data_IF_960356809705
#
_entry.id   IF_960356809705
#
_cell.length_a   1.000
_cell.length_b   1.000
_cell.length_c   1.000
_cell.angle_alpha   90.00
_cell.angle_beta   90.00
_cell.angle_gamma   90.00
#
_symmetry.space_group_name_H-M   'P 1'
#
loop_
_entity.id
_entity.type
_entity.pdbx_description
1 polymer ?
#
# COMPACT_ATOMS: atom_id res chain seq x y z
N UNK A 1 -1.91 31.43 -6.49
CA UNK A 1 -2.46 30.37 -7.10
C UNK A 1 -2.66 29.29 -6.73
N UNK A 2 -3.63 28.58 -6.91
CA UNK A 2 -4.45 27.78 -6.93
C UNK A 2 -3.56 26.53 -6.48
N UNK A 3 -3.30 26.00 -4.85
CA UNK A 3 -2.66 24.72 -4.46
C UNK A 3 -3.84 23.76 -4.04
N UNK A 4 -3.99 22.83 -5.29
CA UNK A 4 -4.75 21.44 -4.94
C UNK A 4 -3.38 20.52 -4.15
N UNK A 5 -3.74 19.26 -3.18
CA UNK A 5 -3.62 19.03 -2.23
C UNK A 5 -3.63 17.28 -2.06
N UNK A 6 -3.23 16.68 -2.18
CA UNK A 6 -3.75 14.93 -2.62
C UNK A 6 -3.05 14.28 -2.00
N UNK A 7 -3.30 13.62 -0.42
CA UNK A 7 -3.78 12.82 0.54
C UNK A 7 -3.46 11.12 -0.53
N UNK A 8 -2.50 10.54 -0.31
CA UNK A 8 -1.78 9.23 -1.12
C UNK A 8 -1.56 9.43 -2.83
N UNK A 9 -0.15 8.82 -2.68
CA UNK A 9 0.46 8.40 -3.94
C UNK A 9 0.38 7.29 -4.72
N UNK A 10 -1.11 6.44 -4.02
CA UNK A 10 -1.23 5.38 -4.69
C UNK A 10 -2.21 5.87 -6.21
N UNK A 11 -2.50 5.02 -6.92
CA UNK A 11 -2.67 4.39 -8.28
C UNK A 11 -4.17 6.01 -8.20
N UNK A 12 -5.00 5.88 -7.44
CA UNK A 12 -5.43 6.90 -7.47
C UNK A 12 -5.36 8.87 -7.80
N UNK A 13 -4.59 8.59 -6.62
CA UNK A 13 -3.84 9.95 -6.24
C UNK A 13 -3.06 10.42 -7.17
N UNK A 14 -2.58 9.32 -7.84
CA UNK A 14 -0.87 9.92 -9.32
C UNK A 14 -1.92 10.29 -10.25
N UNK A 15 -2.88 9.13 -10.49
CA UNK A 15 -4.20 9.44 -11.87
C UNK A 15 -4.72 10.30 -12.15
N UNK A 16 -5.36 11.48 -10.90
CA UNK A 16 -5.75 12.76 -10.99
C UNK A 16 -4.92 13.85 -10.68
N UNK A 17 -3.91 13.60 -9.86
CA UNK A 17 -2.70 14.72 -10.14
C UNK A 17 -2.32 14.98 -11.90
N UNK A 18 -2.41 13.78 -12.55
CA UNK A 18 -2.07 13.98 -13.74
C UNK A 18 -2.61 14.46 -14.76
N UNK A 19 -4.00 14.10 -14.36
CA UNK A 19 -5.15 14.29 -15.29
C UNK A 19 -5.83 16.10 -14.39
N UNK A 20 -5.62 16.58 -13.43
CA UNK A 20 -5.34 18.26 -13.09
C UNK A 20 -4.07 18.76 -13.85
N UNK A 21 -2.86 17.95 -14.09
CA UNK A 21 -2.19 18.74 -14.31
C UNK A 21 -2.32 19.05 -15.80
N UNK A 22 -3.07 18.07 -16.92
CA UNK A 22 -3.43 18.16 -18.53
C UNK A 22 -4.36 19.37 -18.59
N UNK A 23 -5.04 19.33 -17.20
CA UNK A 23 -5.97 20.98 -17.74
C UNK A 23 -5.94 21.93 -16.90
N UNK A 24 -4.42 22.08 -16.35
CA UNK A 24 -4.14 23.55 -15.32
C UNK A 24 -2.55 23.80 -15.05
N UNK A 25 -2.49 24.78 -14.74
CA UNK A 25 -1.37 24.88 -13.89
C UNK A 25 -1.48 25.26 -12.62
N UNK A 26 -2.36 24.64 -11.96
CA UNK A 26 -2.29 25.04 -10.42
C UNK A 26 -1.29 24.37 -10.31
N UNK A 27 -0.69 24.85 -9.22
CA UNK A 27 -0.16 24.20 -8.04
C UNK A 27 -0.57 22.51 -7.56
N UNK A 28 0.39 21.85 -7.53
CA UNK A 28 -0.24 20.29 -7.30
C UNK A 28 0.80 19.61 -6.10
N UNK A 29 0.89 19.43 -4.54
CA UNK A 29 1.01 19.00 -3.62
C UNK A 29 0.59 17.22 -3.84
N UNK A 30 1.40 16.31 -3.77
CA UNK A 30 0.94 14.64 -3.38
C UNK A 30 1.85 14.21 -1.87
N UNK A 31 0.89 13.87 -1.22
CA UNK A 31 1.60 13.58 0.54
C UNK A 31 1.33 12.06 0.37
N UNK A 32 2.55 11.75 0.74
CA UNK A 32 2.45 9.81 0.98
C UNK A 32 3.54 9.77 2.59
N UNK A 33 3.07 8.81 3.34
CA UNK A 33 3.72 8.87 4.88
C UNK A 33 4.17 7.22 3.95
N UNK A 34 3.84 6.35 2.90
CA UNK A 34 4.61 4.97 3.08
C UNK A 34 5.55 4.64 1.96
N UNK A 35 5.93 5.56 1.05
CA UNK A 35 6.83 5.22 -0.02
C UNK A 35 6.98 7.09 -0.69
N UNK A 36 8.35 6.89 -0.99
CA UNK A 36 8.95 8.74 -1.63
C UNK A 36 8.17 8.41 -2.78
N UNK A 37 8.00 7.98 -4.00
CA UNK A 37 7.64 7.59 -5.23
C UNK A 37 6.57 6.31 -5.49
N UNK A 38 5.27 7.05 -6.41
CA UNK A 38 4.47 5.96 -6.78
C UNK A 38 5.00 4.62 -7.12
N UNK A 39 4.25 3.60 -6.72
CA UNK A 39 4.82 2.02 -7.22
C UNK A 39 3.40 1.45 -7.35
N UNK A 40 3.49 0.09 -8.05
CA UNK A 40 2.44 -0.66 -8.43
C UNK A 40 2.42 -1.96 -7.35
N UNK A 41 0.94 -1.50 -6.41
CA UNK A 41 0.78 -2.20 -5.60
C UNK A 41 0.83 -3.71 -5.76
N UNK A 42 -0.21 -4.16 -7.25
CA UNK A 42 0.00 -5.53 -7.16
C UNK A 42 1.46 -6.32 -7.96
N UNK A 43 2.42 -5.43 -7.83
CA UNK A 43 3.48 -5.90 -7.82
C UNK A 43 4.81 -6.42 -6.79
N UNK A 44 3.71 -5.95 -5.40
CA UNK A 44 4.80 -6.52 -4.64
C UNK A 44 5.02 -7.77 -4.50
N UNK A 45 3.98 -8.64 -4.85
CA UNK A 45 3.70 -10.57 -5.28
C UNK A 45 5.00 -10.62 -6.13
N UNK A 46 5.53 -10.20 -7.08
CA UNK A 46 6.46 -10.57 -7.65
C UNK A 46 7.70 -9.96 -7.39
N UNK A 47 7.71 -9.29 -6.75
CA UNK A 47 9.07 -8.71 -5.62
C UNK A 47 8.96 -9.87 -4.59
N UNK A 48 8.50 -10.44 -3.81
CA UNK A 48 8.96 -11.42 -3.12
C UNK A 48 8.94 -12.48 -3.20
N UNK A 49 8.50 -12.94 -4.89
CA UNK A 49 8.97 -14.08 -5.45
C UNK A 49 9.94 -14.14 -6.28
N UNK A 50 10.92 -12.67 -6.58
CA UNK A 50 12.19 -12.81 -7.19
C UNK A 50 12.16 -12.87 -8.57
N UNK A 51 10.57 -12.32 -9.17
CA UNK A 51 10.91 -12.28 -10.13
C UNK A 51 10.76 -10.87 -10.55
N UNK A 52 11.03 -9.63 -10.12
CA UNK A 52 11.49 -8.18 -10.06
C UNK A 52 12.27 -7.53 -8.93
N UNK A 53 13.01 -6.28 -9.20
CA UNK A 53 13.08 -5.52 -8.06
C UNK A 53 12.46 -4.74 -7.69
N UNK A 54 12.28 -3.99 -6.42
CA UNK A 54 11.27 -2.85 -6.18
C UNK A 54 10.97 -1.85 -6.99
N UNK A 55 12.66 -1.25 -7.59
CA UNK A 55 12.44 -0.37 -8.20
C UNK A 55 11.79 -0.24 -9.57
N UNK A 56 11.50 -1.58 -10.25
CA UNK A 56 11.07 -1.72 -11.08
C UNK A 56 9.32 -1.61 -10.94
N UNK A 57 8.59 -1.44 -10.26
CA UNK A 57 7.26 -1.08 -9.61
C UNK A 57 6.85 -0.10 -9.75
N UNK A 58 7.76 1.14 -9.95
CA UNK A 58 7.68 2.12 -10.01
C UNK A 58 7.54 2.67 -11.33
N UNK A 59 6.50 2.66 -11.63
CA UNK A 59 5.86 3.32 -13.60
C UNK A 59 6.36 4.56 -14.01
N UNK A 60 7.03 5.36 -13.14
CA UNK A 60 7.32 6.82 -13.31
C UNK A 60 8.51 6.90 -12.92
N UNK A 61 9.88 7.13 -13.82
CA UNK A 61 11.16 8.01 -13.48
C UNK A 61 11.33 9.05 -12.87
N UNK A 62 12.14 9.46 -11.58
CA UNK A 62 12.17 10.20 -10.68
C UNK A 62 12.02 11.43 -10.72
N UNK A 63 12.80 12.31 -12.55
CA UNK A 63 12.41 13.35 -13.40
C UNK A 63 10.89 13.70 -13.25
N UNK A 64 10.28 12.83 -13.55
CA UNK A 64 8.66 12.76 -14.10
C UNK A 64 7.57 13.69 -13.04
N UNK A 65 8.42 13.78 -12.06
CA UNK A 65 7.09 14.65 -10.66
C UNK A 65 7.84 16.14 -10.98
N UNK A 66 8.88 16.50 -11.30
CA UNK A 66 9.83 17.57 -11.23
C UNK A 66 9.37 18.48 -13.01
N UNK A 67 9.15 17.62 -13.93
CA UNK A 67 9.18 17.74 -15.32
C UNK A 67 7.78 17.97 -15.48
N UNK A 68 6.62 17.31 -14.43
CA UNK A 68 5.27 17.61 -14.56
C UNK A 68 4.64 18.96 -13.83
N UNK A 69 5.80 19.24 -12.71
CA UNK A 69 5.36 20.48 -11.45
C UNK A 69 4.48 19.78 -10.55
N UNK A 70 4.76 18.49 -10.32
CA UNK A 70 3.80 17.49 -9.27
C UNK A 70 5.24 17.63 -8.24
N UNK A 71 4.64 18.07 -7.03
CA UNK A 71 5.24 18.39 -5.75
C UNK A 71 4.97 16.83 -5.19
N UNK A 72 6.34 16.03 -4.51
CA UNK A 72 6.05 14.89 -3.85
C UNK A 72 6.50 15.23 -2.32
N UNK A 73 5.63 15.55 -1.39
CA UNK A 73 5.83 15.27 0.04
C UNK A 73 5.80 14.34 0.76
N UNK A 74 6.76 13.72 1.79
CA UNK A 74 6.51 12.67 2.32
C UNK A 74 6.24 13.26 3.87
N UNK A 75 5.56 12.53 4.60
CA UNK A 75 4.88 12.21 5.64
C UNK A 75 3.67 11.99 6.13
N UNK A 76 3.03 11.81 7.31
CA UNK A 76 2.05 11.34 7.87
C UNK A 76 0.92 12.29 8.15
N UNK A 77 -0.40 12.69 7.83
CA UNK A 77 -1.28 13.61 7.61
C UNK A 77 -1.77 13.35 9.16
N UNK A 78 -2.31 13.84 9.99
CA UNK A 78 -2.24 13.47 11.53
C UNK A 78 -3.88 14.22 11.60
N UNK A 79 -3.50 14.93 11.18
CA UNK A 79 -5.38 15.61 11.10
C UNK A 79 -5.69 17.06 10.16
N UNK A 80 -6.78 17.15 9.76
CA UNK A 80 -7.40 17.92 9.01
C UNK A 80 -8.04 19.12 9.32
N UNK A 81 -7.73 20.06 9.38
CA UNK A 81 -8.53 21.41 9.64
C UNK A 81 -9.15 22.07 8.70
N UNK A 82 -10.70 21.96 8.57
CA UNK A 82 -11.58 21.76 7.39
C UNK A 82 -12.17 23.68 6.94
N UNK A 83 -11.50 24.38 8.30
CA UNK A 83 -12.28 25.60 7.92
C UNK A 83 -11.30 27.03 7.86
N UNK A 84 -9.67 26.08 8.29
CA UNK A 84 -8.25 26.77 8.24
C UNK A 84 -8.16 26.22 6.76
N UNK A 85 -8.50 25.13 6.30
CA UNK A 85 -7.75 23.97 5.05
C UNK A 85 -6.10 24.09 5.42
N UNK A 86 -5.79 23.54 6.31
CA UNK A 86 -5.08 23.03 7.01
C UNK A 86 -4.69 21.55 7.34
N UNK A 87 -3.95 21.41 6.72
CA UNK A 87 -2.84 19.82 7.26
C UNK A 87 -1.89 19.77 8.64
N UNK A 88 -2.23 19.12 9.19
CA UNK A 88 -1.44 18.73 10.26
C UNK A 88 -1.16 17.61 10.38
N UNK A 89 0.65 17.43 10.13
CA UNK A 89 1.53 16.21 10.12
C UNK A 89 1.53 15.78 11.49
N UNK A 90 2.57 14.41 11.24
CA UNK A 90 2.82 13.74 12.66
C UNK A 90 3.80 14.74 13.47
N UNK A 91 5.02 15.32 12.43
CA UNK A 91 6.21 15.86 12.78
C UNK A 91 6.18 16.87 13.54
N UNK A 92 4.65 17.68 13.16
CA UNK A 92 4.48 18.91 13.91
C UNK A 92 4.35 20.31 12.58
N UNK A 93 4.64 19.74 11.21
CA UNK A 93 4.67 20.54 10.29
C UNK A 93 2.93 20.62 9.84
N UNK A 94 2.54 21.64 9.39
CA UNK A 94 1.45 22.14 8.67
C UNK A 94 1.53 22.60 7.20
N UNK A 95 0.62 22.19 6.21
CA UNK A 95 0.65 22.40 4.87
C UNK A 95 -1.06 23.01 4.59
N UNK A 96 -1.20 24.26 4.51
CA UNK A 96 -2.65 24.87 3.60
C UNK A 96 -2.35 24.44 2.09
N UNK A 97 -3.72 24.50 2.07
CA UNK A 97 -4.91 23.82 0.87
C UNK A 97 -5.48 24.89 0.06
N UNK A 98 -5.95 24.79 -0.92
CA UNK A 98 -7.49 25.64 -1.43
C UNK A 98 -8.35 24.11 -1.48
N UNK A 99 -7.85 23.35 -2.18
CA UNK A 99 -8.62 22.13 -2.63
C UNK A 99 -7.69 20.94 -2.04
N UNK A 100 -8.75 19.68 -1.46
CA UNK A 100 -8.18 18.82 -0.75
C UNK A 100 -8.49 17.34 -1.60
N UNK A 101 -7.84 16.67 -2.04
CA UNK A 101 -8.46 15.34 -2.29
C UNK A 101 -7.87 14.17 -1.52
N UNK A 102 -8.66 12.82 -1.27
CA UNK A 102 -8.10 12.11 0.18
C UNK A 102 -7.90 10.94 -1.14
N UNK A 103 -7.10 10.44 -0.88
CA UNK A 103 -6.73 9.12 -1.64
C UNK A 103 -6.04 7.97 -1.37
N UNK A 104 -6.22 7.89 0.33
CA UNK A 104 -5.44 7.29 0.93
C UNK A 104 -5.04 5.45 0.82
N UNK A 105 -6.61 5.14 0.30
CA UNK A 105 -6.57 3.88 -0.22
C UNK A 105 -7.25 2.96 1.18
N UNK A 106 -6.89 1.77 0.98
CA UNK A 106 -7.18 1.08 2.25
C UNK A 106 -6.47 0.01 3.50
N UNK A 107 -6.82 -0.36 4.36
CA UNK A 107 -5.55 -0.67 5.46
C UNK A 107 -6.36 -2.50 5.55
N UNK A 108 -5.70 -3.02 6.10
CA UNK A 108 -5.78 -4.42 6.05
C UNK A 108 -6.85 -4.47 7.78
N UNK A 109 -7.99 -5.43 7.90
CA UNK A 109 -8.84 -5.13 9.17
C UNK A 109 -8.05 -6.24 10.17
N UNK A 110 -8.29 -5.63 11.24
CA UNK A 110 -7.42 -6.08 11.99
C UNK A 110 -8.79 -6.16 13.14
N UNK A 111 -9.17 -7.90 13.43
CA UNK A 111 -10.59 -8.27 13.90
C UNK A 111 -10.55 -8.53 15.32
N UNK A 112 -9.70 -7.56 16.36
CA UNK A 112 -9.09 -7.70 17.15
C UNK A 112 -9.04 -9.24 17.96
N UNK A 113 -8.89 -10.12 17.62
CA UNK A 113 -8.43 -11.38 17.66
C UNK A 113 -7.01 -11.09 19.01
N UNK A 114 -6.48 -12.32 19.79
CA UNK A 114 -5.55 -11.95 20.86
C UNK A 114 -4.79 -12.49 19.84
N UNK A 115 -3.17 -11.69 19.91
CA UNK A 115 -2.04 -12.22 19.00
C UNK A 115 -2.15 -11.66 17.87
N UNK A 116 -3.14 -11.06 17.42
CA UNK A 116 -3.16 -10.14 15.79
C UNK A 116 -2.09 -8.78 15.67
N UNK A 117 -1.04 -9.02 17.05
CA UNK A 117 -0.32 -7.76 17.08
C UNK A 117 0.86 -8.84 17.33
N UNK A 118 1.22 -9.52 17.38
CA UNK A 118 2.78 -10.57 17.34
C UNK A 118 3.56 -10.43 16.91
N UNK A 119 4.67 -10.51 16.86
CA UNK A 119 5.53 -10.70 15.77
C UNK A 119 5.15 -11.49 14.81
N UNK A 120 5.36 -11.57 13.44
CA UNK A 120 4.83 -12.35 12.21
C UNK A 120 3.84 -12.49 12.42
N UNK A 121 2.79 -11.72 12.65
CA UNK A 121 1.25 -11.44 12.49
C UNK A 121 1.27 -10.07 11.76
N UNK A 122 0.74 -10.41 10.41
CA UNK A 122 0.57 -9.26 9.44
C UNK A 122 -0.33 -9.33 8.45
N UNK A 123 -0.68 -8.11 7.86
CA UNK A 123 -1.33 -8.29 6.69
C UNK A 123 -0.19 -8.63 5.31
N UNK A 124 -0.81 -8.15 3.83
CA UNK A 124 0.43 -7.95 3.13
C UNK A 124 -0.82 -6.79 2.26
N UNK A 125 0.24 -5.49 2.42
CA UNK A 125 -1.03 -4.44 1.76
C UNK A 125 0.28 -3.32 1.47
N UNK A 126 1.12 -2.99 2.32
CA UNK A 126 1.90 -2.19 2.21
C UNK A 126 3.13 -2.40 1.53
N UNK A 127 4.41 -1.74 1.47
CA UNK A 127 5.93 -2.00 1.15
C UNK A 127 6.28 -2.78 2.34
N UNK A 128 6.11 -1.87 3.54
CA UNK A 128 6.38 -2.15 4.74
C UNK A 128 5.97 -3.49 5.31
N UNK A 129 4.80 -4.19 4.68
CA UNK A 129 4.75 -5.41 4.98
C UNK A 129 5.37 -6.70 4.30
N UNK A 130 5.67 -6.11 2.99
CA UNK A 130 6.51 -6.73 2.12
C UNK A 130 8.02 -6.84 3.32
N UNK A 131 8.74 -6.08 3.23
CA UNK A 131 9.90 -6.01 4.36
C UNK A 131 9.89 -6.49 5.46
N UNK A 132 8.93 -6.81 6.19
CA UNK A 132 8.43 -7.79 7.35
C UNK A 132 7.90 -9.15 6.77
N UNK A 133 7.78 -9.33 5.96
CA UNK A 133 7.79 -10.90 5.16
C UNK A 133 9.19 -11.10 4.58
N UNK A 134 9.55 -10.23 4.24
CA UNK A 134 11.00 -10.65 3.78
C UNK A 134 12.05 -11.14 5.05
N UNK A 135 11.68 -10.23 6.03
CA UNK A 135 12.66 -10.52 7.30
C UNK A 135 11.81 -11.58 8.15
N UNK A 136 10.32 -12.22 8.02
CA UNK A 136 10.18 -13.39 8.88
C UNK A 136 9.97 -14.44 7.83
N UNK A 137 9.67 -14.57 6.75
CA UNK A 137 9.49 -15.67 5.96
C UNK A 137 10.63 -15.60 4.63
N UNK A 138 12.10 -15.56 4.30
CA UNK A 138 12.65 -15.34 3.31
C UNK A 138 12.98 -16.50 2.63
N UNK A 139 12.76 -17.45 3.44
CA UNK A 139 12.25 -18.79 3.06
C UNK A 139 12.62 -19.88 3.88
N UNK A 140 12.33 -21.35 3.80
CA UNK A 140 11.77 -22.33 4.60
C UNK A 140 12.73 -22.51 5.92
N UNK A 141 14.20 -22.33 5.61
CA UNK A 141 14.76 -22.47 6.79
C UNK A 141 14.84 -21.39 7.96
N UNK A 142 14.41 -20.48 7.10
CA UNK A 142 13.69 -19.60 8.80
C UNK A 142 11.91 -19.54 8.94
N UNK A 143 11.49 -19.59 8.35
CA UNK A 143 10.21 -19.89 8.60
C UNK A 143 10.35 -21.46 7.73
N UNK A 144 9.66 -21.80 9.11
CA UNK A 144 9.18 -23.33 9.00
C UNK A 144 7.84 -23.81 8.34
N UNK A 145 6.73 -22.92 8.43
CA UNK A 145 5.24 -22.90 8.19
C UNK A 145 4.68 -22.13 8.25
N UNK A 146 3.88 -20.89 7.56
CA UNK A 146 3.03 -20.19 7.64
C UNK A 146 1.64 -20.48 7.59
N UNK A 147 0.93 -19.65 8.46
CA UNK A 147 -0.56 -19.86 8.63
C UNK A 147 -1.27 -18.32 8.14
N UNK A 148 -2.12 -19.02 6.83
CA UNK A 148 -3.01 -17.80 6.33
C UNK A 148 -4.09 -17.47 6.93
N UNK A 149 -4.62 -16.76 7.61
CA UNK A 149 -6.08 -16.70 8.26
C UNK A 149 -6.88 -15.99 6.95
N UNK A 150 -7.96 -16.60 6.37
CA UNK A 150 -9.23 -15.99 5.21
C UNK A 150 -8.59 -16.72 4.18
N UNK A 151 -9.61 -17.68 3.49
CA UNK A 151 -9.65 -18.22 2.12
C UNK A 151 -10.30 -17.26 1.24
N UNK A 152 -9.89 -15.98 1.14
CA UNK A 152 -10.27 -14.95 -0.09
C UNK A 152 -8.43 -14.94 -0.73
N UNK A 153 -9.03 -14.12 -2.28
CA UNK A 153 -8.22 -13.88 -2.72
C UNK A 153 -6.40 -13.73 -2.94
N UNK A 154 -6.54 -12.52 -1.71
CA UNK A 154 -5.56 -12.19 -0.96
C UNK A 154 -4.60 -13.58 -0.33
N UNK A 155 -5.10 -14.48 0.36
CA UNK A 155 -4.98 -15.89 1.03
C UNK A 155 -4.00 -16.66 -0.18
N UNK A 156 -4.90 -16.46 -1.43
CA UNK A 156 -4.29 -17.70 -2.65
C UNK A 156 -2.76 -16.85 -2.96
N UNK A 157 -3.16 -15.70 -3.14
CA UNK A 157 -2.13 -14.84 -3.57
C UNK A 157 -0.60 -15.16 -2.50
N UNK A 158 -0.80 -14.82 -1.22
CA UNK A 158 0.16 -14.94 -0.39
C UNK A 158 0.61 -16.31 -0.24
N UNK A 159 0.16 -17.48 -0.34
CA UNK A 159 0.37 -19.10 -0.59
C UNK A 159 1.13 -19.26 -1.75
N UNK A 160 0.61 -18.57 -2.77
CA UNK A 160 1.47 -18.73 -4.01
C UNK A 160 2.84 -18.02 -3.57
N UNK A 161 3.27 -16.63 -3.43
CA UNK A 161 4.40 -16.14 -2.67
C UNK A 161 4.96 -17.20 -1.80
N UNK A 162 4.54 -17.72 -0.62
CA UNK A 162 4.96 -18.39 0.29
C UNK A 162 5.91 -19.31 -0.47
N UNK A 163 4.84 -20.25 -1.64
CA UNK A 163 5.50 -21.55 -1.50
C UNK A 163 6.75 -21.64 -2.90
N UNK A 164 6.21 -19.77 -3.44
CA UNK A 164 7.53 -19.92 -4.60
C UNK A 164 8.89 -19.94 -3.87
N UNK A 165 9.42 -19.96 -2.50
CA UNK A 165 9.98 -20.25 -1.17
C UNK A 165 10.41 -21.40 -0.65
N UNK A 166 9.13 -21.59 -1.09
CA UNK A 166 9.20 -24.02 -0.23
C UNK A 166 9.21 -23.58 0.98
N UNK A 167 7.99 -22.62 1.25
CA UNK A 167 7.37 -22.17 2.73
C UNK A 167 6.28 -22.89 2.81
N UNK A 168 5.94 -24.39 3.60
CA UNK A 168 4.38 -25.07 4.00
C UNK A 168 3.88 -23.79 4.23
N UNK A 169 2.39 -23.83 3.99
CA UNK A 169 1.38 -23.01 4.43
C UNK A 169 0.31 -23.92 4.76
N UNK A 170 -0.45 -23.55 5.89
CA UNK A 170 -1.71 -24.09 6.14
C UNK A 170 -2.51 -22.78 6.08
N UNK A 171 -3.59 -22.76 5.73
CA UNK A 171 -4.63 -22.06 5.58
C UNK A 171 -5.70 -22.50 7.09
N UNK A 172 -6.93 -21.10 7.70
CA UNK A 172 -7.33 -21.27 8.28
C UNK A 172 -8.64 -20.66 7.55
N UNK A 173 -9.62 -21.60 7.76
CA UNK A 173 -10.73 -20.76 6.70
C UNK A 173 -11.81 -21.03 7.71
N UNK A 174 -13.03 -20.13 7.67
CA UNK A 174 -13.79 -20.07 8.83
C UNK A 174 -15.28 -20.80 8.17
N UNK A 175 -15.45 -20.42 6.76
CA UNK A 175 -15.97 -21.05 5.61
C UNK A 175 -15.98 -22.27 5.31
N UNK A 176 -17.34 -22.94 4.72
CA UNK A 176 -16.39 -25.30 4.42
C UNK A 176 -16.01 -25.24 3.65
N UNK A 177 -15.88 -24.29 2.24
CA UNK A 177 -15.24 -24.11 1.02
C UNK A 177 -14.38 -22.53 0.85
N UNK A 178 -13.50 -22.81 0.14
CA UNK A 178 -12.39 -21.23 -0.46
C UNK A 178 -13.09 -20.85 -1.14
N UNK A 179 -13.23 -19.34 -0.64
CA UNK A 179 -13.76 -18.60 -1.31
C UNK A 179 -15.49 -18.33 -2.12
N UNK A 180 -16.14 -18.89 -1.28
CA UNK A 180 -17.53 -19.75 -1.14
C UNK A 180 -18.17 -18.71 -1.34
N UNK A 181 -18.18 -17.58 -2.06
CA UNK A 181 -18.99 -16.41 -2.05
C UNK A 181 -18.76 -15.93 -3.64
N UNK A 182 -17.82 -16.60 -4.40
CA UNK A 182 -17.36 -16.16 -5.92
C UNK A 182 -17.42 -17.84 -6.40
N UNK A 183 -16.61 -18.50 -5.88
CA UNK A 183 -16.34 -20.13 -6.52
C UNK A 183 -17.34 -20.77 -6.09
N UNK A 184 -18.23 -22.12 -6.65
CA UNK A 184 -18.56 -22.87 -6.76
C UNK A 184 -18.04 -23.99 -5.90
N UNK A 185 -19.26 -24.57 -4.93
CA UNK A 185 -19.07 -25.77 -3.75
C UNK A 185 -18.51 -26.89 -4.62
N UNK A 186 -17.04 -27.28 -4.67
CA UNK A 186 -16.47 -27.99 -4.97
C UNK A 186 -16.53 -29.61 -4.08
#
# INVERSE_FOLDING_TARGET
MEHIVIIGNGISGVTLARHIRKLSDKKITIISAETDYFFSRTALMYVYMGHMKFEHTQPYENWFWKKNRIELKKGYVKAIETKSKTLHFAEGDILQYDKLIIATGSKPNKFGWPGQDLKGVMGMYLKQDLDNLEKYAPNKDVCKRAVIVGGGLIGIELAEMLNSRKIPVTFLVREDSFWNGVLPKG
#
